data_IF_613687073614
#
_entry.id   IF_613687073614
#
_cell.length_a   1.000
_cell.length_b   1.000
_cell.length_c   1.000
_cell.angle_alpha   90.00
_cell.angle_beta   90.00
_cell.angle_gamma   90.00
#
_symmetry.space_group_name_H-M   'P 1'
#
loop_
_entity.id
_entity.type
_entity.pdbx_description
1 polymer ?
#
# COMPACT_ATOMS: atom_id res chain seq x y z
N UNK A 1 -0.49 20.88 2.89
CA UNK A 1 -0.25 22.31 3.52
C UNK A 1 -1.03 22.85 4.32
N UNK A 2 -2.42 23.44 4.15
CA UNK A 2 -3.66 23.83 4.14
C UNK A 2 -4.77 23.47 3.71
N UNK A 3 -4.98 22.47 4.82
CA UNK A 3 -6.97 21.90 4.74
C UNK A 3 -7.78 23.37 4.26
N UNK A 4 -7.79 24.56 4.81
CA UNK A 4 -8.34 25.91 5.22
C UNK A 4 -7.62 26.61 4.38
N UNK A 5 -6.39 26.99 3.83
CA UNK A 5 -6.46 28.09 3.30
C UNK A 5 -6.49 28.69 1.92
N UNK A 6 -7.58 28.13 1.56
CA UNK A 6 -8.66 28.00 0.69
C UNK A 6 -9.63 26.78 0.78
N UNK A 7 -10.63 26.73 0.63
CA UNK A 7 -11.69 26.31 -0.08
C UNK A 7 -11.71 25.71 -1.20
N UNK A 8 -10.50 26.44 -2.07
CA UNK A 8 -9.98 26.33 -3.67
C UNK A 8 -8.62 24.86 -3.32
N UNK A 9 -8.43 24.80 -2.34
CA UNK A 9 -7.44 23.60 -2.67
C UNK A 9 -7.91 22.42 -2.23
N UNK A 10 -8.47 21.91 -1.50
CA UNK A 10 -9.20 20.87 -1.05
C UNK A 10 -10.15 20.77 -2.27
N UNK A 11 -10.42 21.19 -3.29
CA UNK A 11 -11.38 21.14 -4.24
C UNK A 11 -10.10 20.45 -5.36
N UNK A 12 -9.10 21.66 -5.40
CA UNK A 12 -8.27 21.01 -6.26
C UNK A 12 -7.54 19.15 -6.10
N UNK A 13 -7.17 19.42 -5.22
CA UNK A 13 -6.15 17.73 -4.30
C UNK A 13 -7.53 17.00 -4.76
N UNK A 14 -9.63 16.69 -4.74
CA UNK A 14 -10.27 16.25 -5.16
C UNK A 14 -10.77 15.58 -6.34
N UNK A 15 -10.38 17.19 -7.21
CA UNK A 15 -10.61 16.75 -8.31
C UNK A 15 -8.94 16.12 -8.98
N UNK A 16 -8.07 16.44 -8.64
CA UNK A 16 -7.12 15.12 -9.32
C UNK A 16 -6.77 13.75 -8.64
N UNK A 17 -7.39 13.35 -7.29
CA UNK A 17 -7.82 12.59 -6.85
C UNK A 17 -8.39 11.26 -7.54
N UNK A 18 -9.81 12.12 -8.17
CA UNK A 18 -10.90 11.70 -9.24
C UNK A 18 -10.56 11.78 -10.30
N UNK A 19 -9.63 12.35 -11.20
CA UNK A 19 -9.34 12.37 -11.89
C UNK A 19 -8.39 11.19 -11.94
N UNK A 20 -7.06 11.18 -11.58
CA UNK A 20 -6.38 9.46 -10.94
C UNK A 20 -7.03 8.92 -11.10
N UNK A 21 -8.44 8.71 -10.87
CA UNK A 21 -9.07 7.23 -10.65
C UNK A 21 -9.11 6.65 -9.13
N UNK A 22 -8.49 7.37 -8.00
CA UNK A 22 -8.29 6.61 -7.01
C UNK A 22 -9.26 6.34 -6.14
N UNK A 23 -10.02 5.34 -5.40
CA UNK A 23 -11.33 5.02 -4.61
C UNK A 23 -11.36 5.99 -3.39
N UNK A 24 -10.14 5.90 -3.02
CA UNK A 24 -9.97 5.75 -1.34
C UNK A 24 -8.19 7.25 -1.65
N UNK A 25 -8.52 7.91 -0.36
CA UNK A 25 -7.64 8.59 0.38
C UNK A 25 -6.86 8.00 1.98
N UNK A 26 -5.44 8.32 1.64
CA UNK A 26 -4.86 7.72 3.31
C UNK A 26 -4.49 8.78 3.64
N UNK A 27 -4.97 9.36 5.07
CA UNK A 27 -4.05 10.61 5.82
C UNK A 27 -3.04 10.06 6.61
N UNK A 28 -2.19 10.66 6.65
CA UNK A 28 -0.94 11.09 7.30
C UNK A 28 -1.80 11.09 8.89
N UNK A 29 -1.21 10.86 10.40
CA UNK A 29 -2.20 10.99 11.06
C UNK A 29 -2.35 12.45 11.40
N UNK A 30 -3.43 12.75 11.60
CA UNK A 30 -4.22 14.12 12.04
C UNK A 30 -4.43 14.45 12.94
N UNK A 31 -4.33 13.75 14.16
CA UNK A 31 -4.45 13.90 15.61
C UNK A 31 -3.65 15.15 16.33
N UNK A 32 -3.37 15.88 16.95
CA UNK A 32 -2.83 17.01 17.48
C UNK A 32 -1.53 16.15 17.92
N UNK A 33 -0.21 16.97 17.56
CA UNK A 33 0.83 16.73 17.91
C UNK A 33 1.89 17.70 18.22
N UNK A 34 2.73 18.18 19.14
CA UNK A 34 3.64 19.15 19.22
C UNK A 34 4.63 19.44 17.74
N UNK A 35 4.97 18.43 17.65
CA UNK A 35 6.76 18.30 16.61
C UNK A 35 6.10 17.82 14.92
N UNK A 36 6.11 19.10 14.38
CA UNK A 36 5.96 18.70 13.09
C UNK A 36 6.80 17.63 12.74
N UNK A 37 8.11 17.64 12.62
CA UNK A 37 8.73 16.52 11.85
C UNK A 37 8.48 15.24 12.37
N UNK A 38 7.51 14.82 13.28
CA UNK A 38 6.65 13.64 13.19
C UNK A 38 5.66 13.40 12.25
N UNK A 39 5.51 14.19 11.32
CA UNK A 39 4.20 13.83 10.58
C UNK A 39 3.05 13.53 10.95
N UNK A 40 2.80 13.53 12.44
CA UNK A 40 1.76 13.15 13.10
C UNK A 40 1.83 11.69 14.34
N UNK A 41 2.84 11.07 14.14
CA UNK A 41 3.11 9.89 14.50
C UNK A 41 3.23 10.12 16.52
N UNK A 42 4.02 11.00 16.43
CA UNK A 42 3.89 11.55 17.96
C UNK A 42 2.86 12.31 18.84
N UNK A 43 1.44 11.57 18.87
CA UNK A 43 0.29 12.04 18.93
C UNK A 43 0.32 12.80 20.64
N UNK A 44 -0.28 13.81 21.17
CA UNK A 44 -0.39 14.32 22.12
C UNK A 44 -2.15 14.47 23.03
N UNK A 45 -2.42 14.76 21.18
CA UNK A 45 -4.09 14.85 21.66
C UNK A 45 -5.00 14.42 20.72
N UNK A 46 -5.15 12.75 21.57
CA UNK A 46 -5.65 11.73 20.53
C UNK A 46 -7.05 11.92 20.19
N UNK A 47 -7.80 12.95 20.80
CA UNK A 47 -9.50 13.29 20.33
C UNK A 47 -9.47 14.49 19.91
N UNK A 48 -8.91 15.25 19.22
CA UNK A 48 -8.38 16.89 18.74
C UNK A 48 -7.60 16.50 17.26
N UNK A 49 -8.18 16.91 16.33
CA UNK A 49 -7.19 16.93 15.12
C UNK A 49 -6.07 18.52 15.08
N UNK A 50 -5.40 17.98 14.27
CA UNK A 50 -4.12 19.10 15.01
C UNK A 50 -4.72 19.73 14.01
N UNK A 51 -4.31 21.09 14.65
CA UNK A 51 -5.02 22.85 14.21
C UNK A 51 -4.04 23.50 12.78
N UNK A 52 -2.86 22.72 13.02
CA UNK A 52 -1.98 23.46 11.75
C UNK A 52 -2.46 23.33 10.14
N UNK A 53 -3.20 22.72 10.23
CA UNK A 53 -4.90 22.53 8.99
C UNK A 53 -5.80 23.47 9.04
N UNK A 54 -6.15 23.56 10.01
CA UNK A 54 -7.24 24.13 10.10
C UNK A 54 -8.17 23.87 11.32
N UNK A 55 -9.73 24.33 11.27
CA UNK A 55 -10.39 23.99 12.38
C UNK A 55 -11.01 22.49 12.08
N UNK A 56 -11.99 22.02 13.23
CA UNK A 56 -12.50 20.59 13.18
C UNK A 56 -13.42 20.67 12.23
N UNK A 57 -14.51 21.74 12.18
CA UNK A 57 -15.22 21.77 10.87
C UNK A 57 -14.74 21.86 9.44
N UNK A 58 -13.35 22.40 9.59
CA UNK A 58 -13.15 22.43 7.88
C UNK A 58 -12.42 20.50 7.64
N UNK A 59 -12.08 19.83 8.70
CA UNK A 59 -11.81 18.57 8.48
C UNK A 59 -13.10 17.76 7.87
N UNK A 60 -14.14 18.14 8.58
CA UNK A 60 -14.96 17.60 8.35
C UNK A 60 -16.14 17.86 6.89
N UNK A 61 -15.79 19.18 6.92
CA UNK A 61 -16.04 19.74 5.64
C UNK A 61 -15.23 18.79 4.61
N UNK A 62 -14.02 18.95 4.43
CA UNK A 62 -12.69 18.00 3.62
C UNK A 62 -13.34 16.70 2.92
N UNK A 63 -13.70 15.77 4.50
CA UNK A 63 -14.38 14.58 4.13
C UNK A 63 -15.44 14.40 3.71
N UNK A 64 -16.32 15.65 4.14
CA UNK A 64 -17.85 15.42 2.99
C UNK A 64 -17.63 15.76 1.74
N UNK A 65 -16.81 16.43 1.07
CA UNK A 65 -16.38 16.88 0.38
C UNK A 65 -15.64 15.53 -0.85
N UNK A 66 -15.33 14.88 0.13
CA UNK A 66 -14.63 13.71 -0.84
C UNK A 66 -15.82 12.06 -0.61
N UNK A 67 -16.41 12.41 0.16
CA UNK A 67 -17.67 11.11 0.07
C UNK A 67 -18.37 11.96 -1.25
N UNK A 68 -18.65 13.05 -1.51
CA UNK A 68 -19.48 13.71 -2.18
C UNK A 68 -18.75 13.38 -3.78
N UNK A 69 -18.06 13.21 -3.89
CA UNK A 69 -17.12 12.86 -4.93
C UNK A 69 -16.79 10.99 -4.76
N UNK A 70 -17.34 11.03 -4.44
CA UNK A 70 -17.32 8.75 -4.11
C UNK A 70 -15.95 8.58 -3.55
N UNK A 71 -15.12 9.48 -2.68
CA UNK A 71 -13.86 8.89 -2.63
C UNK A 71 -13.97 8.38 -0.85
N UNK A 72 -13.57 7.09 -0.34
CA UNK A 72 -13.41 7.02 0.77
C UNK A 72 -12.44 7.66 1.58
N UNK A 73 -12.35 7.74 2.74
CA UNK A 73 -11.19 8.98 3.42
C UNK A 73 -10.51 7.27 4.68
N UNK A 74 -9.12 7.27 4.54
CA UNK A 74 -9.20 6.20 5.62
C UNK A 74 -7.57 7.07 6.03
N UNK A 75 -7.84 7.09 7.89
CA UNK A 75 -7.13 7.78 8.75
C UNK A 75 -6.02 6.50 9.06
N UNK A 76 -4.34 7.02 9.15
CA UNK A 76 -3.48 6.83 10.26
C UNK A 76 -3.93 7.23 11.76
N UNK A 77 -4.48 6.12 12.25
CA UNK A 77 -4.22 6.17 14.03
C UNK A 77 -2.88 5.09 14.69
N UNK A 78 -2.06 5.56 15.60
CA UNK A 78 -1.56 5.56 16.34
C UNK A 78 -1.73 5.30 17.54
N UNK A 79 -2.36 4.06 17.93
CA UNK A 79 -2.39 3.61 19.30
C UNK A 79 -1.35 2.86 19.60
N UNK A 80 -0.38 2.88 19.01
CA UNK A 80 0.79 1.71 19.72
C UNK A 80 2.02 2.51 20.79
N UNK A 81 2.22 3.76 20.72
CA UNK A 81 2.72 4.81 21.26
C UNK A 81 2.43 5.71 21.53
N UNK A 82 3.30 7.20 22.13
CA UNK A 82 3.05 8.22 22.28
C UNK A 82 3.98 9.13 22.96
N UNK A 83 4.83 10.56 22.61
CA UNK A 83 5.49 10.90 22.70
C UNK A 83 6.11 11.22 24.64
N UNK A 84 6.85 11.28 25.34
CA UNK A 84 8.03 11.72 26.18
C UNK A 84 7.72 12.84 27.07
N UNK A 85 6.25 13.97 26.02
CA UNK A 85 6.66 15.77 26.87
C UNK A 85 5.22 15.56 27.76
N UNK A 86 6.25 16.23 28.93
CA UNK A 86 5.49 15.75 30.14
C UNK A 86 4.42 16.65 31.02
N UNK A 87 4.14 17.96 29.59
CA UNK A 87 2.68 18.50 29.20
C UNK A 87 0.94 17.65 29.44
N UNK A 88 1.97 16.16 28.45
CA UNK A 88 0.79 15.63 27.75
C UNK A 88 0.35 14.09 28.81
N UNK A 89 0.31 13.18 28.17
CA UNK A 89 -0.16 11.84 28.57
C UNK A 89 1.09 11.30 29.26
N UNK A 90 2.46 11.56 29.31
CA UNK A 90 3.54 11.30 30.27
C UNK A 90 3.31 11.52 31.37
N UNK A 91 3.23 10.55 32.25
CA UNK A 91 3.36 10.73 33.98
C UNK A 91 2.21 11.76 34.07
N UNK A 92 0.90 11.32 33.46
CA UNK A 92 -0.58 12.23 33.46
C UNK A 92 -0.57 13.29 34.52
N UNK A 93 -0.41 12.62 35.68
CA UNK A 93 -0.74 12.55 37.08
C UNK A 93 0.23 12.53 38.45
N UNK A 94 1.39 12.59 37.40
CA UNK A 94 2.77 12.33 37.87
C UNK A 94 3.11 10.68 38.48
N UNK A 95 2.59 9.97 37.96
CA UNK A 95 3.09 8.19 38.12
C UNK A 95 2.87 7.95 36.26
N UNK A 96 2.95 6.63 36.10
CA UNK A 96 2.78 5.83 34.75
C UNK A 96 1.12 5.33 34.87
N UNK A 97 0.63 6.07 33.90
CA UNK A 97 -0.96 5.91 33.97
C UNK A 97 -1.01 5.10 33.04
N UNK A 98 -0.74 5.70 31.68
CA UNK A 98 -1.03 5.38 30.28
C UNK A 98 0.38 4.91 30.16
N UNK A 99 1.54 4.77 30.42
CA UNK A 99 2.48 3.56 30.06
C UNK A 99 2.61 2.60 31.63
N UNK A 100 3.47 1.56 30.94
CA UNK A 100 3.76 0.75 31.74
C UNK A 100 5.17 1.68 33.16
N UNK A 101 4.94 1.39 34.37
CA UNK A 101 6.39 2.07 35.23
C UNK A 101 7.36 1.24 34.59
N UNK A 102 7.49 -0.40 33.84
CA UNK A 102 8.50 -0.62 34.06
C UNK A 102 9.47 -0.55 32.53
N UNK A 103 10.40 0.32 32.53
CA UNK A 103 10.80 0.72 31.21
C UNK A 103 10.90 -0.53 29.56
N UNK A 104 11.47 -1.85 30.63
CA UNK A 104 11.51 -3.08 29.82
C UNK A 104 9.86 -3.00 29.25
N UNK A 105 9.00 -2.29 29.36
CA UNK A 105 7.53 -2.25 28.84
C UNK A 105 7.22 -1.55 28.54
N UNK A 106 7.51 -0.29 29.19
CA UNK A 106 6.40 0.94 28.84
C UNK A 106 7.49 1.86 27.69
N UNK A 107 8.53 1.54 27.66
CA UNK A 107 9.45 2.54 27.00
C UNK A 107 9.78 2.05 25.50
N UNK A 108 9.31 3.04 24.19
CA UNK A 108 10.04 2.49 22.98
C UNK A 108 11.30 3.17 22.63
N UNK A 109 12.38 1.86 22.74
CA UNK A 109 13.77 2.27 22.29
C UNK A 109 14.23 3.23 20.96
N UNK A 110 13.64 2.15 20.08
CA UNK A 110 13.92 2.88 18.74
C UNK A 110 13.00 4.63 18.07
N UNK A 111 11.97 5.36 19.37
CA UNK A 111 11.60 6.37 19.04
C UNK A 111 11.66 7.03 19.55
N UNK A 112 12.19 6.86 21.36
CA UNK A 112 12.17 7.85 22.72
C UNK A 112 10.72 7.94 22.83
N UNK A 113 10.20 6.57 22.34
CA UNK A 113 8.11 7.11 23.11
C UNK A 113 7.92 6.34 24.32
N UNK A 114 6.74 6.01 25.03
CA UNK A 114 6.45 5.53 25.44
C UNK A 114 5.34 4.70 25.23
N UNK A 115 5.40 3.19 25.39
CA UNK A 115 4.36 2.23 25.19
C UNK A 115 2.92 2.43 25.81
N UNK A 116 2.04 2.78 25.36
CA UNK A 116 0.69 2.01 26.33
C UNK A 116 0.68 0.69 26.37
N UNK A 117 0.09 0.84 28.15
CA UNK A 117 -0.29 0.02 29.14
C UNK A 117 -1.64 -0.84 28.30
N UNK A 118 -1.45 -1.41 27.69
CA UNK A 118 -2.81 -2.13 27.04
C UNK A 118 -3.49 -3.04 28.07
N UNK A 119 -2.78 -3.53 29.44
CA UNK A 119 -3.53 -4.42 30.19
C UNK A 119 -4.15 -3.26 31.40
N UNK A 120 -3.73 -2.44 31.59
CA UNK A 120 -5.02 -1.42 32.32
C UNK A 120 -6.37 -1.28 31.21
N UNK A 121 -7.28 -1.83 32.27
CA UNK A 121 -8.67 -1.40 31.39
C UNK A 121 -9.12 0.12 30.99
N UNK A 122 -8.49 1.24 31.43
CA UNK A 122 -8.84 1.91 31.33
C UNK A 122 -8.14 3.07 30.41
N UNK A 123 -7.01 2.59 29.81
CA UNK A 123 -6.27 2.68 28.49
C UNK A 123 -6.44 2.15 27.62
N UNK A 124 -7.14 0.73 27.64
CA UNK A 124 -7.46 -0.07 26.56
C UNK A 124 -9.17 0.84 25.96
N UNK A 125 -9.70 1.31 27.07
CA UNK A 125 -11.26 2.30 27.18
C UNK A 125 -11.28 3.23 26.22
N UNK A 126 -9.52 4.52 26.82
CA UNK A 126 -8.63 5.39 25.87
C UNK A 126 -9.04 5.22 24.81
N UNK A 127 -8.28 3.96 24.31
CA UNK A 127 -7.97 3.83 22.86
C UNK A 127 -9.09 3.07 22.46
N UNK A 128 -9.87 2.25 22.51
CA UNK A 128 -10.92 1.97 22.05
C UNK A 128 -12.17 2.99 21.32
N UNK A 129 -11.83 3.94 22.40
CA UNK A 129 -13.07 5.32 22.54
C UNK A 129 -12.64 6.05 21.56
N UNK A 130 -11.47 5.93 20.94
CA UNK A 130 -10.32 6.75 20.51
C UNK A 130 -10.67 6.58 18.64
N UNK A 131 -10.64 5.10 18.74
CA UNK A 131 -10.83 4.87 17.31
C UNK A 131 -12.34 5.20 16.75
N UNK A 132 -13.64 4.87 17.47
CA UNK A 132 -14.59 5.20 17.89
C UNK A 132 -14.92 6.71 17.34
N UNK A 133 -14.11 7.57 18.32
CA UNK A 133 -14.42 9.02 17.84
C UNK A 133 -13.82 9.49 16.97
N UNK A 134 -12.94 8.95 15.95
CA UNK A 134 -12.51 9.02 14.21
C UNK A 134 -13.82 8.66 13.58
N UNK A 135 -14.22 7.52 13.72
CA UNK A 135 -15.24 6.63 12.96
C UNK A 135 -16.35 7.56 12.70
N UNK A 136 -16.67 7.73 13.82
CA UNK A 136 -18.11 8.68 14.30
C UNK A 136 -18.69 10.06 14.14
N UNK A 137 -17.34 10.56 14.58
CA UNK A 137 -17.83 12.43 14.90
C UNK A 137 -17.04 12.43 13.13
N UNK A 138 -16.07 11.90 12.87
CA UNK A 138 -15.35 12.63 11.30
C UNK A 138 -16.23 11.75 10.70
N UNK A 139 -16.52 10.79 10.49
CA UNK A 139 -17.03 10.06 9.42
C UNK A 139 -16.20 9.48 8.58
N UNK A 140 -14.77 8.74 9.18
CA UNK A 140 -13.47 8.26 8.53
C UNK A 140 -14.31 6.97 8.14
N UNK A 141 -13.81 6.12 6.95
CA UNK A 141 -14.03 4.55 6.56
C UNK A 141 -13.35 4.04 6.76
N UNK A 142 -12.35 4.19 7.17
CA UNK A 142 -11.07 3.21 7.62
C UNK A 142 -10.34 3.87 8.68
N UNK A 143 -9.71 3.06 9.48
CA UNK A 143 -8.10 3.18 10.22
C UNK A 143 -7.02 2.57 9.80
N UNK A 144 -6.06 3.01 9.28
CA UNK A 144 -4.72 2.34 9.18
C UNK A 144 -3.88 2.25 10.47
N UNK A 145 -4.03 1.17 11.18
CA UNK A 145 -3.15 0.99 12.56
C UNK A 145 -1.80 0.91 12.32
N UNK A 146 -0.95 2.08 13.05
CA UNK A 146 0.43 1.91 12.80
C UNK A 146 0.93 1.15 13.85
N UNK A 147 2.37 0.97 13.32
CA UNK A 147 3.21 -0.09 14.24
C UNK A 147 2.61 -1.59 14.84
N UNK A 148 1.66 -1.80 14.36
CA UNK A 148 1.34 -3.61 15.13
C UNK A 148 2.30 -4.45 15.51
N UNK A 149 2.88 -4.22 14.53
CA UNK A 149 4.44 -5.57 14.99
C UNK A 149 4.55 -4.92 16.39
N UNK A 150 5.14 -3.55 16.64
CA UNK A 150 5.73 -3.01 18.02
C UNK A 150 4.83 -3.51 18.72
N UNK A 151 3.51 -3.28 18.82
CA UNK A 151 2.17 -3.86 19.78
C UNK A 151 2.86 -5.34 19.95
N UNK A 152 2.75 -5.95 19.32
CA UNK A 152 2.52 -7.74 19.28
C UNK A 152 3.25 -8.56 19.82
N UNK A 153 4.55 -7.46 20.05
CA UNK A 153 5.80 -8.10 20.84
C UNK A 153 6.18 -7.53 21.99
N UNK A 154 6.55 -7.96 22.85
CA UNK A 154 7.23 -7.32 23.91
C UNK A 154 8.76 -7.39 24.22
N UNK A 155 9.41 -8.09 22.86
CA UNK A 155 11.19 -8.34 22.49
C UNK A 155 11.11 -6.90 20.95
N UNK A 156 10.41 -6.40 20.46
CA UNK A 156 10.26 -5.86 19.75
C UNK A 156 11.49 -4.70 19.65
N UNK A 157 13.05 -4.47 18.89
CA UNK A 157 13.49 -3.77 18.47
C UNK A 157 14.48 -3.52 20.31
N UNK A 158 13.98 -5.06 20.95
CA UNK A 158 15.45 -4.78 22.27
C UNK A 158 16.33 -6.14 22.45
N UNK A 159 17.03 -5.50 23.30
CA UNK A 159 18.01 -7.21 23.29
C UNK A 159 17.81 -7.94 24.34
N UNK A 160 17.97 -9.13 24.59
CA UNK A 160 17.99 -9.79 25.33
C UNK A 160 18.36 -9.26 26.54
N UNK A 161 17.25 -9.37 27.64
CA UNK A 161 17.38 -8.83 29.31
C UNK A 161 17.34 -7.35 29.27
N UNK A 162 16.43 -6.92 27.89
CA UNK A 162 15.62 -5.82 28.07
C UNK A 162 14.21 -5.88 27.85
N UNK A 163 13.74 -6.70 27.83
CA UNK A 163 12.31 -7.20 27.96
C UNK A 163 11.55 -8.33 28.79
N UNK A 164 10.28 -8.01 29.05
CA UNK A 164 9.59 -9.23 29.66
C UNK A 164 9.16 -10.10 29.13
N UNK A 165 9.00 -11.16 29.51
CA UNK A 165 8.04 -12.18 28.98
C UNK A 165 7.37 -12.29 29.47
N UNK A 166 5.29 -12.47 28.59
CA UNK A 166 4.79 -12.70 28.95
C UNK A 166 4.19 -13.73 30.24
N UNK A 167 2.66 -14.00 30.35
CA UNK A 167 2.47 -14.86 31.86
C UNK A 167 2.84 -16.57 31.21
N UNK A 168 3.37 -16.80 30.15
CA UNK A 168 3.22 -18.05 29.66
C UNK A 168 4.93 -18.09 29.12
N UNK A 169 5.59 -17.37 29.48
CA UNK A 169 7.32 -17.40 28.80
C UNK A 169 7.50 -17.02 27.41
N UNK A 170 6.69 -16.74 27.02
CA UNK A 170 6.64 -16.14 25.22
C UNK A 170 6.57 -14.44 25.22
N UNK A 171 7.05 -14.32 24.27
CA UNK A 171 7.08 -12.68 23.17
C UNK A 171 6.12 -12.28 23.24
N UNK A 172 5.08 -12.80 22.93
CA UNK A 172 3.60 -12.23 22.50
C UNK A 172 3.25 -11.22 23.41
N UNK A 173 2.83 -9.73 23.31
CA UNK A 173 2.00 -9.36 24.12
C UNK A 173 0.11 -9.06 24.26
N UNK A 174 -0.15 -10.46 25.28
CA UNK A 174 -1.27 -11.17 25.41
C UNK A 174 -2.20 -9.79 25.23
N UNK A 175 -1.93 -8.60 25.95
CA UNK A 175 -2.97 -7.70 26.35
C UNK A 175 -3.03 -6.83 25.51
N UNK A 176 -1.69 -6.51 24.31
CA UNK A 176 -2.25 -5.71 23.01
C UNK A 176 -3.08 -6.76 22.38
N UNK A 177 -2.77 -7.91 22.09
CA UNK A 177 -3.77 -9.19 20.96
C UNK A 177 -5.02 -8.37 21.29
N UNK A 178 -5.50 -8.68 22.91
CA UNK A 178 -6.61 -8.59 23.34
C UNK A 178 -7.09 -7.31 23.11
N UNK A 179 -6.54 -6.33 23.47
CA UNK A 179 -6.90 -4.46 22.87
C UNK A 179 -7.32 -4.86 21.20
N UNK A 180 -6.23 -5.09 20.27
CA UNK A 180 -6.35 -4.91 18.98
C UNK A 180 -7.63 -5.35 18.79
N UNK A 181 -7.94 -6.93 19.26
CA UNK A 181 -9.35 -7.96 18.87
C UNK A 181 -10.54 -7.15 19.50
N UNK A 182 -10.56 -6.23 20.56
CA UNK A 182 -11.72 -5.55 20.84
C UNK A 182 -11.64 -4.09 20.15
N UNK A 183 -10.78 -3.62 19.77
CA UNK A 183 -10.86 -2.47 18.78
C UNK A 183 -11.84 -2.62 17.78
N UNK A 184 -11.00 -3.78 16.92
CA UNK A 184 -11.66 -4.26 15.58
C UNK A 184 -13.21 -4.76 15.62
N UNK A 185 -13.02 -5.45 16.83
CA UNK A 185 -14.52 -5.76 16.83
C UNK A 185 -15.64 -4.66 17.76
N UNK A 186 -15.15 -4.02 17.92
CA UNK A 186 -15.93 -2.87 18.39
C UNK A 186 -16.25 -1.59 17.66
N UNK A 187 -14.78 -1.35 16.56
CA UNK A 187 -15.10 -0.53 15.43
C UNK A 187 -16.10 -1.00 14.48
N UNK A 188 -16.25 -2.08 13.87
CA UNK A 188 -17.05 -3.02 12.93
C UNK A 188 -18.59 -3.14 13.41
N UNK A 189 -18.83 -3.75 14.86
CA UNK A 189 -19.85 -3.67 15.31
C UNK A 189 -20.92 -2.32 15.62
N UNK A 190 -20.11 -1.02 15.47
CA UNK A 190 -20.78 0.21 15.94
C UNK A 190 -20.46 0.94 14.19
N UNK A 191 -19.83 0.93 13.56
CA UNK A 191 -20.04 1.13 12.54
C UNK A 191 -19.89 0.44 11.26
N UNK A 192 -21.15 -0.46 10.75
CA UNK A 192 -20.87 -1.35 9.59
C UNK A 192 -20.44 -0.85 8.43
N UNK A 193 -19.50 -0.97 7.27
CA UNK A 193 -18.72 -1.01 6.23
C UNK A 193 -17.77 -0.45 6.15
N UNK A 194 -17.30 -0.01 7.67
CA UNK A 194 -15.42 0.74 7.25
C UNK A 194 -14.73 -0.80 7.90
N UNK A 195 -13.38 0.28 7.42
CA UNK A 195 -12.18 -0.91 7.25
C UNK A 195 -11.21 -0.91 8.40
N UNK A 196 -10.82 -1.67 9.04
CA UNK A 196 -9.58 -1.53 9.93
C UNK A 196 -8.49 -2.78 8.99
N UNK A 197 -6.91 -1.93 9.19
CA UNK A 197 -6.20 -1.91 7.99
C UNK A 197 -4.84 -1.91 9.32
N UNK A 198 -4.17 -3.04 9.18
CA UNK A 198 -3.22 -3.36 9.94
C UNK A 198 -2.04 -2.98 9.53
N UNK A 199 -0.92 -1.92 9.47
CA UNK A 199 0.28 -1.89 9.25
C UNK A 199 1.18 -2.83 10.51
N UNK A 200 1.83 -4.20 9.64
CA UNK A 200 2.52 -5.19 10.47
C UNK A 200 3.30 -6.07 9.73
N UNK A 201 4.77 -5.93 9.81
CA UNK A 201 5.63 -6.86 8.71
C UNK A 201 6.51 -7.78 9.25
N UNK A 202 5.82 -8.30 10.39
CA UNK A 202 5.98 -9.62 10.98
C UNK A 202 5.11 -11.29 10.14
N UNK A 203 5.57 -12.34 10.66
CA UNK A 203 5.00 -13.51 10.48
C UNK A 203 3.64 -13.79 11.50
N UNK A 204 3.25 -12.76 11.97
CA UNK A 204 2.30 -13.01 12.51
C UNK A 204 1.03 -13.32 12.32
N UNK A 205 0.17 -14.60 12.34
CA UNK A 205 -0.52 -15.08 11.62
C UNK A 205 -2.16 -14.67 12.11
N UNK A 206 -3.05 -14.63 11.53
CA UNK A 206 -4.34 -14.39 11.39
C UNK A 206 -4.85 -13.13 11.80
N UNK A 207 -3.78 -11.85 11.28
CA UNK A 207 -3.71 -10.35 11.19
C UNK A 207 -5.34 -10.03 10.76
N UNK A 208 -5.95 -10.84 9.55
CA UNK A 208 -6.74 -10.60 8.70
C UNK A 208 -8.13 -11.19 8.87
N UNK A 209 -7.63 -12.65 9.63
CA UNK A 209 -8.54 -13.57 10.39
C UNK A 209 -9.65 -13.04 11.26
N UNK A 210 -10.74 -13.25 11.32
CA UNK A 210 -11.65 -13.11 12.23
C UNK A 210 -10.95 -13.58 13.61
N UNK A 211 -11.60 -12.46 14.65
CA UNK A 211 -11.70 -13.34 16.03
C UNK A 211 -11.83 -14.22 16.47
N UNK A 212 -13.23 -14.77 16.06
CA UNK A 212 -13.96 -16.17 17.01
C UNK A 212 -13.47 -16.96 16.21
N UNK A 213 -12.12 -16.61 15.11
CA UNK A 213 -11.07 -17.76 15.22
C UNK A 213 -9.89 -17.45 15.68
N UNK A 214 -9.84 -16.83 16.49
CA UNK A 214 -8.32 -16.76 16.80
C UNK A 214 -7.29 -15.47 16.11
N UNK A 215 -7.83 -14.76 15.69
CA UNK A 215 -7.89 -13.82 14.40
C UNK A 215 -7.13 -12.13 15.27
N UNK A 216 -6.61 -11.41 14.83
CA UNK A 216 -6.91 -9.76 15.17
C UNK A 216 -7.81 -9.15 14.82
N UNK A 217 -8.63 -9.90 14.03
CA UNK A 217 -9.99 -8.99 13.04
C UNK A 217 -10.07 -7.91 12.07
N UNK A 218 -8.54 -7.67 11.69
CA UNK A 218 -8.65 -6.70 10.85
C UNK A 218 -9.07 -7.24 9.21
N UNK A 219 -9.36 -6.36 8.92
CA UNK A 219 -9.60 -6.10 7.01
C UNK A 219 -9.07 -6.27 5.84
N UNK A 220 -7.51 -5.42 6.36
CA UNK A 220 -6.53 -5.90 5.39
C UNK A 220 -5.27 -5.70 6.35
N UNK A 221 -4.11 -6.34 5.99
CA UNK A 221 -2.98 -6.26 6.48
C UNK A 221 -1.61 -5.43 5.62
N UNK A 222 -0.60 -4.80 5.52
CA UNK A 222 0.10 -4.39 4.82
C UNK A 222 1.11 -5.39 4.47
N UNK A 223 1.57 -5.60 3.08
CA UNK A 223 2.40 -6.59 2.59
C UNK A 223 3.91 -6.13 2.44
N UNK A 224 4.22 -5.62 4.00
CA UNK A 224 5.84 -5.10 3.77
C UNK A 224 6.62 -6.05 2.85
N UNK A 225 6.74 -7.26 2.96
CA UNK A 225 7.38 -8.11 2.59
C UNK A 225 7.62 -8.31 1.12
N UNK A 226 6.43 -8.08 0.31
CA UNK A 226 5.79 -7.25 -1.07
C UNK A 226 6.78 -6.56 -1.10
N UNK A 227 6.49 -5.41 -0.52
CA UNK A 227 7.36 -3.69 -0.82
C UNK A 227 8.59 -4.10 -0.61
N UNK A 228 9.56 -4.72 0.29
CA UNK A 228 10.58 -4.80 0.76
C UNK A 228 11.10 -5.45 -0.67
N UNK A 229 10.70 -6.92 -1.09
CA UNK A 229 11.82 -7.45 -1.73
C UNK A 229 11.60 -7.10 -3.31
N UNK A 230 9.78 -6.54 -3.79
CA UNK A 230 9.95 -5.90 -5.21
C UNK A 230 10.92 -4.43 -5.00
N UNK A 231 11.33 -3.79 -4.22
CA UNK A 231 11.74 -2.44 -4.04
C UNK A 231 13.17 -3.13 -4.40
N UNK A 232 13.62 -4.05 -3.71
CA UNK A 232 15.10 -4.92 -3.97
C UNK A 232 15.16 -5.13 -5.50
N UNK A 233 14.61 -6.30 -5.50
CA UNK A 233 14.82 -6.61 -7.02
C UNK A 233 14.51 -5.06 -8.41
N UNK A 234 13.88 -4.52 -8.16
CA UNK A 234 13.93 -3.02 -9.15
C UNK A 234 15.10 -2.17 -9.11
N UNK A 235 15.42 -2.08 -8.37
CA UNK A 235 16.89 -1.63 -8.02
C UNK A 235 17.79 -1.82 -8.33
N UNK A 236 18.12 -3.25 -8.94
CA UNK A 236 18.77 -4.21 -9.49
C UNK A 236 18.75 -3.68 -10.98
N UNK A 237 20.18 -3.60 -11.67
CA UNK A 237 20.36 -3.21 -12.79
C UNK A 237 19.76 -4.79 -14.28
N UNK A 238 18.54 -4.32 -14.49
CA UNK A 238 18.19 -5.18 -15.73
C UNK A 238 19.17 -6.53 -15.67
N UNK A 239 20.28 -6.32 -16.20
CA UNK A 239 21.22 -7.40 -16.14
C UNK A 239 21.84 -8.74 -15.31
N UNK A 240 21.39 -8.27 -14.11
CA UNK A 240 21.77 -8.86 -12.62
C UNK A 240 20.07 -9.30 -12.06
N UNK A 241 18.99 -8.98 -13.02
CA UNK A 241 17.43 -9.04 -12.40
C UNK A 241 16.91 -10.84 -12.12
N UNK A 242 17.92 -11.63 -13.37
CA UNK A 242 17.66 -12.49 -13.90
C UNK A 242 18.76 -13.69 -12.63
N UNK A 243 19.34 -13.68 -11.54
CA UNK A 243 19.94 -14.45 -10.37
C UNK A 243 19.03 -13.58 -9.60
N UNK A 244 18.29 -12.94 -9.42
CA UNK A 244 17.36 -11.93 -8.73
C UNK A 244 15.74 -12.49 -8.62
N UNK A 245 15.64 -13.45 -9.78
CA UNK A 245 14.04 -13.09 -9.99
C UNK A 245 12.81 -14.14 -8.81
N UNK A 246 13.41 -14.81 -7.80
CA UNK A 246 12.77 -15.11 -6.75
C UNK A 246 12.38 -14.30 -5.86
N UNK A 247 12.91 -12.74 -6.03
CA UNK A 247 12.55 -11.59 -5.08
C UNK A 247 11.23 -11.25 -5.55
N UNK A 248 10.72 -11.05 -6.82
CA UNK A 248 9.51 -10.65 -7.53
C UNK A 248 8.90 -11.61 -7.28
N UNK A 249 9.18 -12.89 -7.27
CA UNK A 249 7.94 -13.81 -7.68
C UNK A 249 7.50 -14.25 -5.81
N UNK A 250 8.46 -14.29 -4.89
CA UNK A 250 8.30 -14.72 -3.65
C UNK A 250 6.83 -14.59 -2.84
N UNK A 251 6.78 -13.73 -2.86
CA UNK A 251 5.18 -13.09 -2.69
C UNK A 251 4.02 -13.69 -3.27
N UNK A 252 4.11 -14.06 -4.00
CA UNK A 252 3.40 -15.37 -4.44
C UNK A 252 2.85 -16.50 -3.46
N UNK A 253 3.81 -17.36 -2.43
CA UNK A 253 4.31 -18.33 -2.01
C UNK A 253 2.93 -17.84 -0.64
N UNK A 254 2.77 -16.20 -0.36
CA UNK A 254 1.65 -16.07 0.65
C UNK A 254 0.81 -14.76 0.51
N UNK A 255 0.54 -15.17 -0.87
CA UNK A 255 -0.12 -13.62 -1.03
C UNK A 255 -1.89 -13.90 -0.80
N UNK A 256 -2.09 -15.10 -0.33
CA UNK A 256 -3.26 -15.46 -0.03
C UNK A 256 -3.58 -15.95 1.68
N UNK A 257 -2.11 -15.73 2.35
CA UNK A 257 -2.32 -16.40 4.23
C UNK A 257 -3.08 -14.99 4.62
N UNK A 258 -3.16 -13.74 4.38
CA UNK A 258 -4.00 -12.45 4.39
C UNK A 258 -4.59 -11.74 3.45
N UNK A 259 -5.22 -10.82 3.72
CA UNK A 259 -5.96 -9.84 2.68
C UNK A 259 -4.95 -8.82 2.99
N UNK A 260 -4.13 -8.60 1.86
CA UNK A 260 -3.04 -7.90 1.81
C UNK A 260 -3.59 -6.29 0.88
N UNK A 261 -3.14 -5.45 1.55
CA UNK A 261 -2.51 -4.24 0.77
C UNK A 261 -0.90 -4.18 0.35
N UNK A 262 -0.90 -3.97 -0.76
CA UNK A 262 0.33 -3.65 -1.45
C UNK A 262 0.89 -1.97 -1.15
N UNK A 263 1.84 -1.55 -0.33
CA UNK A 263 2.15 -0.26 0.23
C UNK A 263 3.08 -0.13 -0.76
N UNK A 264 3.06 0.88 -1.26
CA UNK A 264 4.73 2.00 -1.48
C UNK A 264 4.11 3.12 -0.93
N UNK A 265 4.46 3.70 0.44
CA UNK A 265 4.21 4.17 1.36
C UNK A 265 4.88 5.88 1.37
N UNK A 266 4.72 6.25 2.55
CA UNK A 266 5.89 7.63 3.11
C UNK A 266 7.10 6.91 3.33
N UNK A 267 7.47 6.23 3.69
CA UNK A 267 8.17 5.26 4.85
C UNK A 267 9.40 4.95 3.41
N UNK A 268 9.06 4.56 2.30
CA UNK A 268 9.52 4.06 1.44
C UNK A 268 11.24 5.39 0.65
N UNK A 269 10.07 6.66 0.70
CA UNK A 269 10.74 7.62 0.21
C UNK A 269 10.72 8.92 0.82
N UNK A 270 11.52 8.40 2.30
CA UNK A 270 11.53 9.84 3.27
C UNK A 270 12.99 9.39 3.53
N UNK A 271 13.78 9.94 4.37
CA UNK A 271 15.14 9.68 5.11
C UNK A 271 16.49 9.22 4.14
N UNK A 272 16.40 10.25 3.69
CA UNK A 272 17.61 9.86 2.34
C UNK A 272 17.95 8.45 1.91
N UNK A 273 16.21 7.57 1.48
CA UNK A 273 15.87 6.38 1.03
C UNK A 273 15.40 6.92 -0.54
N UNK A 274 15.25 7.89 -0.91
CA UNK A 274 15.19 9.07 -2.26
C UNK A 274 14.07 8.67 -2.99
N UNK A 275 12.89 9.13 -3.63
CA UNK A 275 12.48 8.63 -4.60
C UNK A 275 11.92 7.51 -4.96
N UNK A 276 10.44 7.00 -5.55
CA UNK A 276 10.62 5.93 -5.98
C UNK A 276 11.25 5.84 -7.39
N UNK A 277 11.42 7.00 -8.36
CA UNK A 277 12.06 7.22 -9.49
C UNK A 277 13.34 7.01 -9.35
N UNK A 278 13.98 7.70 -7.88
CA UNK A 278 14.91 7.58 -7.87
C UNK A 278 15.51 6.23 -8.08
N UNK A 279 14.80 5.07 -6.97
CA UNK A 279 15.45 4.25 -6.83
C UNK A 279 15.52 2.90 -8.33
N UNK A 280 15.19 3.56 -9.43
CA UNK A 280 15.41 2.69 -10.62
C UNK A 280 16.71 3.03 -11.15
N UNK A 281 17.06 2.05 -11.90
CA UNK A 281 18.54 2.24 -12.47
C UNK A 281 18.08 2.62 -13.72
N UNK A 282 19.57 2.81 -14.50
CA UNK A 282 19.99 3.18 -15.59
C UNK A 282 19.80 5.16 -15.92
N UNK A 283 19.15 5.49 -17.13
CA UNK A 283 18.86 7.20 -17.62
C UNK A 283 17.63 7.08 -17.38
N UNK A 284 17.50 8.40 -17.80
CA UNK A 284 16.18 9.19 -17.56
C UNK A 284 14.99 8.48 -18.06
N UNK A 285 15.38 8.01 -19.16
CA UNK A 285 14.23 7.00 -20.23
C UNK A 285 13.70 5.84 -19.35
N UNK A 286 15.15 5.39 -19.25
CA UNK A 286 15.20 3.82 -18.72
C UNK A 286 14.67 3.71 -17.34
N UNK A 287 14.54 4.58 -16.73
CA UNK A 287 13.92 4.97 -14.97
C UNK A 287 12.69 5.20 -15.18
N UNK A 288 12.05 6.05 -15.98
CA UNK A 288 10.45 6.22 -15.99
C UNK A 288 9.93 4.75 -16.87
N UNK A 289 10.79 4.21 -17.30
CA UNK A 289 10.17 2.53 -18.44
C UNK A 289 10.11 2.38 -17.16
N UNK A 290 11.48 1.60 -15.87
CA UNK A 290 11.31 0.85 -14.99
C UNK A 290 9.79 1.12 -14.15
N UNK A 291 9.88 2.09 -13.75
CA UNK A 291 8.98 2.71 -13.18
C UNK A 291 7.03 2.51 -13.44
N UNK A 292 7.20 2.62 -14.90
CA UNK A 292 6.02 2.07 -15.64
C UNK A 292 5.68 0.66 -15.31
N UNK A 293 6.56 -0.16 -15.90
CA UNK A 293 6.41 -1.44 -15.70
C UNK A 293 6.21 -2.35 -14.23
N UNK A 294 7.01 -1.77 -13.47
CA UNK A 294 6.77 -1.93 -12.05
C UNK A 294 5.30 -1.17 -11.45
N UNK A 295 5.01 -0.24 -11.62
CA UNK A 295 3.79 0.26 -11.13
C UNK A 295 2.06 -0.96 -11.58
N UNK A 296 2.05 -1.35 -13.45
CA UNK A 296 1.77 -1.95 -13.69
C UNK A 296 1.86 -3.09 -13.17
N UNK A 297 2.82 -4.06 -12.87
CA UNK A 297 3.15 -5.37 -12.46
C UNK A 297 2.45 -5.09 -10.82
N UNK A 298 2.57 -3.87 -9.81
CA UNK A 298 1.90 -3.89 -8.89
C UNK A 298 0.38 -3.96 -9.20
N UNK A 299 0.01 -3.27 -10.06
CA UNK A 299 -1.82 -2.97 -9.65
C UNK A 299 -2.32 -4.50 -10.24
N UNK A 300 -1.35 -5.39 -11.06
CA UNK A 300 -2.25 -7.18 -11.63
C UNK A 300 -1.64 -7.85 -10.53
N UNK A 301 -0.82 -7.49 -9.21
CA UNK A 301 -0.44 -8.62 -8.38
C UNK A 301 -1.67 -8.78 -7.37
N UNK A 302 -2.12 -9.66 -6.79
CA UNK A 302 -2.99 -9.29 -5.88
C UNK A 302 -2.83 -8.67 -4.78
N UNK A 303 -3.60 -8.27 -4.06
CA UNK A 303 -3.78 -7.15 -2.68
C UNK A 303 -3.99 -5.90 -3.70
N UNK A 304 -4.64 -4.96 -2.50
CA UNK A 304 -4.86 -3.85 -3.18
C UNK A 304 -3.95 -2.66 -3.28
N UNK A 305 -4.18 -1.35 -3.32
CA UNK A 305 -2.89 -0.79 -3.84
C UNK A 305 -2.58 0.21 -2.94
N UNK A 306 -1.97 0.78 -2.73
CA UNK A 306 -1.59 2.14 -1.99
C UNK A 306 0.20 2.52 -2.45
N UNK A 307 -0.34 3.79 -2.97
CA UNK A 307 0.55 4.77 -3.77
C UNK A 307 0.81 6.11 -2.85
N UNK A 308 2.05 6.38 -2.48
CA UNK A 308 2.32 7.92 -1.75
C UNK A 308 2.24 8.78 -2.97
N UNK A 309 1.98 10.26 -2.39
CA UNK A 309 1.52 11.25 -3.40
C UNK A 309 2.99 12.00 -3.64
N UNK A 310 3.02 11.95 -5.13
CA UNK A 310 4.04 11.95 -6.10
C UNK A 310 4.91 11.32 -6.73
N UNK A 311 4.59 9.98 -6.19
CA UNK A 311 4.71 9.02 -6.98
C UNK A 311 4.05 8.59 -8.33
N UNK A 312 2.49 8.77 -8.44
CA UNK A 312 1.91 8.60 -9.57
C UNK A 312 2.40 9.86 -11.02
N UNK A 313 3.12 10.78 -10.81
CA UNK A 313 3.66 11.19 -11.46
C UNK A 313 5.71 11.46 -11.51
N UNK A 314 5.77 10.31 -10.99
CA UNK A 314 7.03 10.15 -10.88
C UNK A 314 7.85 10.93 -10.41
N UNK A 315 7.89 11.83 -9.11
CA UNK A 315 8.62 12.59 -8.56
C UNK A 315 9.97 12.51 -8.45
N UNK A 316 11.09 12.94 -9.29
CA UNK A 316 12.73 12.48 -8.87
C UNK A 316 13.25 12.92 -7.34
N UNK A 317 12.30 13.72 -6.54
CA UNK A 317 13.10 14.20 -5.50
C UNK A 317 12.66 13.45 -4.43
N UNK A 318 13.29 12.92 -3.36
CA UNK A 318 12.67 12.45 -1.91
C UNK A 318 11.53 13.46 -1.50
N UNK A 319 10.71 12.86 -1.21
CA UNK A 319 9.47 13.95 -0.09
C UNK A 319 9.85 14.49 0.88
N UNK A 320 9.18 15.72 0.95
CA UNK A 320 9.41 16.33 2.48
C UNK A 320 8.71 17.49 2.95
N UNK A 321 8.11 16.95 4.03
CA UNK A 321 6.70 18.00 4.75
C UNK A 321 7.10 19.72 4.58
N UNK A 322 8.44 19.57 4.31
CA UNK A 322 9.12 21.37 4.21
C UNK A 322 8.90 21.50 2.61
N UNK A 323 7.92 21.45 2.22
CA UNK A 323 7.58 21.82 0.84
C UNK A 323 6.85 21.09 -0.47
N UNK A 324 5.96 21.66 -1.39
CA UNK A 324 4.86 21.51 -1.92
C UNK A 324 5.69 19.99 -2.87
N UNK A 325 4.91 19.51 -3.46
CA UNK A 325 5.25 18.32 -4.39
C UNK A 325 5.84 19.30 -5.71
N UNK A 326 6.80 18.63 -6.87
CA UNK A 326 7.15 19.08 -7.80
C UNK A 326 6.15 19.04 -8.70
N UNK A 327 5.21 19.60 -9.09
CA UNK A 327 3.83 19.99 -9.78
C UNK A 327 4.12 20.36 -11.07
N UNK A 328 5.01 21.35 -11.68
CA UNK A 328 5.81 21.82 -12.39
C UNK A 328 6.42 20.68 -13.81
N UNK A 329 6.60 19.30 -12.72
CA UNK A 329 7.34 18.43 -13.50
C UNK A 329 5.62 17.65 -14.81
N UNK A 330 4.23 18.16 -14.67
CA UNK A 330 3.52 17.74 -15.38
C UNK A 330 3.26 18.64 -16.46
N UNK A 331 4.41 19.97 -16.63
CA UNK A 331 4.75 20.64 -17.87
C UNK A 331 5.64 19.70 -18.83
N UNK A 332 5.82 18.43 -18.39
CA UNK A 332 7.05 17.89 -19.20
C UNK A 332 6.34 16.48 -19.17
N UNK A 333 6.37 15.87 -20.86
CA UNK A 333 5.34 14.80 -21.43
C UNK A 333 6.00 14.04 -20.41
N UNK A 334 7.04 13.41 -20.15
CA UNK A 334 7.12 11.84 -19.55
C UNK A 334 6.62 12.02 -18.33
N UNK A 335 6.58 13.17 -17.14
CA UNK A 335 5.99 13.02 -16.26
C UNK A 335 3.89 12.97 -16.22
N UNK A 336 3.47 13.74 -17.06
CA UNK A 336 2.10 13.77 -18.04
C UNK A 336 1.76 12.79 -18.34
N UNK A 337 2.72 11.92 -19.09
CA UNK A 337 2.00 10.87 -19.11
C UNK A 337 2.55 9.45 -18.20
N UNK A 338 3.12 9.54 -17.40
CA UNK A 338 3.29 8.76 -15.91
C UNK A 338 2.33 9.03 -15.56
N UNK A 339 1.66 10.48 -14.92
CA UNK A 339 0.28 10.28 -14.23
C UNK A 339 -0.87 9.87 -15.15
N UNK A 340 -1.04 10.04 -16.34
CA UNK A 340 -2.07 9.57 -17.27
C UNK A 340 -1.76 7.84 -17.28
N UNK A 341 -0.71 7.36 -17.35
CA UNK A 341 -0.94 5.66 -17.39
C UNK A 341 -1.39 5.38 -15.49
N UNK A 342 -0.75 6.16 -14.75
CA UNK A 342 -1.74 5.99 -13.45
C UNK A 342 -3.26 6.09 -13.33
N UNK A 343 -3.73 7.03 -13.93
CA UNK A 343 -4.90 7.13 -14.13
C UNK A 343 -5.95 5.96 -15.45
N UNK A 344 -5.00 5.74 -15.49
CA UNK A 344 -5.61 4.63 -16.71
C UNK A 344 -5.48 3.20 -16.28
N UNK A 345 -4.69 2.87 -15.74
CA UNK A 345 -4.76 1.73 -14.69
C UNK A 345 -5.54 1.62 -13.58
N UNK A 346 -5.83 2.77 -12.90
CA UNK A 346 -7.34 2.67 -12.14
C UNK A 346 -7.96 2.42 -12.51
N UNK A 347 -8.64 3.21 -13.57
CA UNK A 347 -9.52 2.96 -14.44
C UNK A 347 -9.84 1.48 -15.15
N UNK A 348 -9.30 0.99 -15.58
CA UNK A 348 -8.97 -0.69 -16.03
C UNK A 348 -9.10 -1.21 -15.04
N UNK A 349 -8.70 -1.25 -13.75
CA UNK A 349 -8.82 -1.61 -12.54
C UNK A 349 -10.21 -1.92 -12.19
N UNK A 350 -11.02 -0.62 -12.27
CA UNK A 350 -11.97 -0.57 -11.00
C UNK A 350 -13.07 -1.16 -12.30
N UNK A 351 -12.72 -1.29 -14.05
CA UNK A 351 -13.58 -1.54 -14.64
C UNK A 351 -13.70 -3.53 -14.93
N UNK A 352 -12.12 -3.88 -14.52
CA UNK A 352 -12.25 -5.22 -14.70
C UNK A 352 -12.36 -6.23 -13.20
N UNK A 353 -12.78 -6.84 -12.79
CA UNK A 353 -13.08 -7.44 -12.08
C UNK A 353 -12.03 -8.48 -11.69
N UNK A 354 -11.65 -9.03 -12.96
CA UNK A 354 -10.53 -10.38 -12.92
C UNK A 354 -9.18 -9.31 -12.19
N UNK A 355 -8.98 -8.26 -12.00
CA UNK A 355 -8.05 -7.16 -11.58
C UNK A 355 -7.81 -7.42 -10.52
N UNK A 356 -9.49 -7.67 -9.62
CA UNK A 356 -9.56 -7.19 -8.48
C UNK A 356 -10.53 -8.22 -7.00
N UNK A 357 -11.17 -8.48 -7.96
CA UNK A 357 -12.67 -9.23 -7.21
C UNK A 357 -12.16 -11.02 -6.56
N UNK A 358 -10.99 -11.21 -6.67
CA UNK A 358 -10.67 -12.51 -6.40
C UNK A 358 -9.04 -12.29 -5.55
N UNK A 359 -9.06 -11.06 -5.01
CA UNK A 359 -7.73 -11.03 -4.72
C UNK A 359 -6.57 -11.45 -3.51
N UNK A 360 -8.03 -12.62 -2.76
CA UNK A 360 -7.83 -13.35 -1.43
C UNK A 360 -8.35 -14.94 -1.79
N UNK A 361 -8.25 -15.13 -3.52
CA UNK A 361 -8.29 -16.34 -3.60
C UNK A 361 -7.74 -16.82 -4.95
N UNK A 362 -6.99 -18.33 -4.59
CA UNK A 362 -6.08 -18.73 -5.49
C UNK A 362 -6.74 -18.90 -6.80
N UNK A 363 -8.03 -19.18 -6.64
CA UNK A 363 -8.95 -19.08 -8.33
C UNK A 363 -8.41 -17.77 -9.06
N UNK A 364 -8.31 -16.22 -8.14
CA UNK A 364 -8.20 -15.33 -9.25
C UNK A 364 -7.13 -15.16 -10.03
N UNK A 365 -5.58 -16.12 -9.44
CA UNK A 365 -4.52 -16.05 -10.35
C UNK A 365 -3.80 -17.75 -10.65
N UNK A 366 -3.26 -17.28 -11.92
CA UNK A 366 -2.29 -18.13 -12.56
C UNK A 366 -1.61 -18.24 -13.16
N UNK A 367 0.12 -18.21 -12.58
CA UNK A 367 0.77 -18.28 -14.07
C UNK A 367 0.93 -18.77 -14.93
N UNK A 368 1.62 -18.43 -16.14
CA UNK A 368 1.68 -18.47 -17.26
C UNK A 368 3.42 -18.83 -17.17
N UNK A 369 3.72 -18.35 -16.95
CA UNK A 369 5.43 -18.68 -16.68
C UNK A 369 5.79 -17.79 -15.78
N UNK A 370 6.13 -18.07 -14.49
CA UNK A 370 6.98 -17.47 -13.71
C UNK A 370 7.89 -17.96 -13.07
N UNK A 371 8.94 -18.57 -14.16
CA UNK A 371 10.27 -18.76 -13.86
C UNK A 371 11.18 -18.29 -15.38
N UNK A 372 10.86 -17.68 -16.09
CA UNK A 372 11.56 -16.79 -16.81
C UNK A 372 12.51 -15.84 -16.66
N UNK A 373 13.42 -16.73 -15.82
CA UNK A 373 14.59 -15.66 -14.90
C UNK A 373 15.40 -15.09 -16.01
N UNK A 374 15.78 -15.72 -17.10
CA UNK A 374 16.97 -15.99 -18.15
C UNK A 374 16.11 -14.24 -18.70
N UNK A 375 15.27 -14.60 -19.20
CA UNK A 375 14.63 -13.12 -19.75
C UNK A 375 13.84 -12.12 -19.36
N UNK A 376 14.27 -12.30 -17.87
CA UNK A 376 13.30 -11.58 -16.97
C UNK A 376 12.11 -11.07 -17.16
N UNK A 377 10.93 -12.13 -17.93
CA UNK A 377 9.88 -11.96 -18.02
C UNK A 377 9.15 -12.84 -17.06
N UNK A 378 7.37 -12.03 -16.82
CA UNK A 378 6.87 -12.89 -16.04
C UNK A 378 5.88 -12.69 -16.74
N UNK A 379 4.93 -13.75 -17.04
CA UNK A 379 3.79 -13.52 -17.63
C UNK A 379 2.52 -14.80 -16.46
N UNK A 380 1.61 -14.66 -16.40
CA UNK A 380 0.38 -14.89 -15.52
C UNK A 380 -1.15 -13.94 -15.91
N UNK A 381 -2.08 -15.35 -15.55
CA UNK A 381 -3.79 -14.74 -15.91
C UNK A 381 -4.13 -14.37 -14.34
N UNK A 382 -5.29 -13.08 -13.97
CA UNK A 382 -5.66 -12.94 -13.51
C UNK A 382 -7.57 -13.57 -13.94
N UNK A 383 -7.88 -14.07 -12.72
CA UNK A 383 -9.72 -14.09 -13.19
C UNK A 383 -10.58 -13.59 -11.99
N UNK A 384 -11.88 -12.97 -12.53
CA UNK A 384 -12.89 -13.06 -12.01
C UNK A 384 -13.61 -14.14 -11.49
N UNK A 385 -14.69 -13.90 -10.61
CA UNK A 385 -16.02 -15.30 -10.30
C UNK A 385 -16.37 -15.74 -11.40
N UNK A 386 -16.35 -15.43 -12.31
CA UNK A 386 -17.02 -15.87 -13.62
C UNK A 386 -16.01 -16.61 -14.66
N UNK A 387 -14.71 -16.30 -14.38
CA UNK A 387 -13.43 -17.14 -14.98
C UNK A 387 -13.14 -16.18 -16.11
N UNK A 388 -13.20 -14.90 -16.28
CA UNK A 388 -13.05 -14.14 -17.26
C UNK A 388 -11.67 -14.31 -17.15
N UNK A 389 -10.66 -13.93 -17.90
CA UNK A 389 -9.22 -13.88 -17.96
C UNK A 389 -8.90 -12.98 -18.20
N UNK A 390 -7.82 -12.03 -17.64
CA UNK A 390 -6.80 -10.67 -17.91
C UNK A 390 -5.40 -11.29 -18.32
N UNK A 391 -4.92 -11.60 -19.36
CA UNK A 391 -3.55 -12.23 -19.66
C UNK A 391 -2.15 -10.71 -18.91
N UNK A 392 -0.75 -11.30 -18.18
CA UNK A 392 -0.39 -9.85 -17.91
C UNK A 392 1.28 -10.75 -18.12
N UNK A 393 1.51 -9.75 -19.10
CA UNK A 393 3.19 -9.78 -19.09
C UNK A 393 4.00 -8.37 -19.09
N UNK A 394 4.92 -8.77 -18.05
CA UNK A 394 6.02 -7.95 -17.60
C UNK A 394 7.25 -8.21 -18.28
N UNK A 395 8.28 -7.33 -18.78
CA UNK A 395 9.31 -7.37 -19.04
C UNK A 395 10.05 -6.55 -18.40
N UNK A 396 10.89 -7.32 -17.02
CA UNK A 396 11.98 -6.27 -16.64
C UNK A 396 13.22 -6.19 -17.42
N UNK A 397 13.60 -6.68 -18.65
CA UNK A 397 14.72 -6.58 -19.17
C UNK A 397 15.01 -5.12 -20.26
N UNK A 398 16.28 -4.33 -20.26
CA UNK A 398 16.12 -3.20 -21.23
C UNK A 398 15.96 -3.58 -22.64
N UNK A 399 15.69 -4.54 -23.18
CA UNK A 399 15.40 -4.69 -24.66
C UNK A 399 14.00 -5.32 -25.13
N UNK A 400 13.18 -5.21 -25.99
CA UNK A 400 12.02 -5.71 -26.35
C UNK A 400 12.22 -7.17 -26.80
N UNK A 401 11.22 -7.88 -26.46
CA UNK A 401 10.90 -9.03 -27.41
C UNK A 401 10.09 -9.68 -28.18
N UNK A 402 10.41 -9.74 -29.69
CA UNK A 402 9.69 -9.59 -30.62
C UNK A 402 9.51 -11.25 -30.95
N UNK A 403 8.35 -11.75 -31.05
CA UNK A 403 7.50 -13.08 -31.28
C UNK A 403 7.78 -13.64 -30.17
N UNK A 404 7.30 -13.32 -29.07
CA UNK A 404 7.65 -14.06 -27.83
C UNK A 404 5.74 -14.90 -27.62
N UNK A 405 5.72 -16.27 -27.56
CA UNK A 405 4.86 -16.72 -27.65
C UNK A 405 4.20 -16.77 -26.32
N UNK A 406 2.78 -15.93 -26.24
CA UNK A 406 2.11 -16.32 -25.13
C UNK A 406 1.44 -17.38 -25.15
N UNK A 407 1.21 -18.96 -23.83
CA UNK A 407 0.32 -19.39 -23.85
C UNK A 407 -1.25 -18.51 -23.38
N UNK A 408 -2.37 -18.90 -23.93
CA UNK A 408 -3.34 -18.77 -23.77
C UNK A 408 -4.20 -19.49 -23.27
N UNK A 409 -5.92 -19.30 -22.35
CA UNK A 409 -6.37 -20.26 -21.94
C UNK A 409 -7.91 -20.47 -23.19
N UNK A 410 -7.84 -19.80 -23.85
CA UNK A 410 -9.36 -19.39 -24.52
C UNK A 410 -8.83 -19.08 -26.06
N UNK A 411 -9.38 -19.81 -27.09
CA UNK A 411 -9.58 -19.30 -28.53
C UNK A 411 -9.78 -17.56 -28.79
N UNK A 412 -9.78 -16.85 -29.71
CA UNK A 412 -10.01 -15.51 -29.86
C UNK A 412 -9.52 -14.47 -30.10
N UNK A 413 -9.14 -13.37 -30.53
CA UNK A 413 -8.93 -12.60 -29.89
C UNK A 413 -8.76 -11.42 -28.74
N UNK A 414 -7.47 -11.32 -28.34
CA UNK A 414 -7.27 -10.91 -27.27
C UNK A 414 -7.15 -8.86 -27.48
N UNK A 415 -7.30 -8.53 -27.13
CA UNK A 415 -7.16 -6.73 -26.94
C UNK A 415 -5.86 -6.41 -26.12
N UNK A 416 -5.21 -5.89 -26.68
CA UNK A 416 -4.23 -5.26 -25.93
C UNK A 416 -5.14 -3.93 -25.19
N UNK A 417 -5.31 -4.02 -24.07
CA UNK A 417 -6.19 -2.97 -22.67
C UNK A 417 -5.19 -2.06 -22.57
N UNK A 418 -3.65 -2.52 -22.42
CA UNK A 418 -2.58 -1.67 -21.87
C UNK A 418 -1.72 -2.08 -22.50
N UNK A 419 -0.49 -1.08 -22.63
CA UNK A 419 1.18 -1.34 -22.55
C UNK A 419 1.15 0.12 -22.56
N UNK A 420 2.28 0.02 -20.88
CA UNK A 420 3.28 0.58 -20.76
C UNK A 420 3.69 1.57 -21.54
N UNK A 421 4.68 0.87 -22.63
CA UNK A 421 5.47 1.63 -23.43
C UNK A 421 5.08 2.74 -24.73
N UNK A 422 3.90 2.72 -24.74
CA UNK A 422 2.43 3.22 -25.38
C UNK A 422 3.54 4.73 -25.56
N UNK A 423 3.91 5.58 -26.52
CA UNK A 423 3.64 6.92 -26.88
C UNK A 423 3.34 8.09 -25.70
N UNK A 424 2.39 7.86 -25.56
CA UNK A 424 1.11 8.51 -24.81
C UNK A 424 1.63 8.46 -23.44
N UNK A 425 2.37 7.58 -22.57
CA UNK A 425 2.43 7.15 -21.62
C UNK A 425 4.64 7.49 -21.81
N UNK A 426 4.74 8.52 -22.40
CA UNK A 426 6.13 8.34 -22.57
C UNK A 426 7.04 7.19 -22.77
N UNK A 427 6.64 6.34 -23.65
CA UNK A 427 7.19 4.54 -24.35
C UNK A 427 7.97 4.97 -25.29
N UNK A 428 8.03 4.45 -25.57
CA UNK A 428 8.95 3.89 -27.39
C UNK A 428 8.00 3.54 -28.41
N UNK A 429 6.97 3.13 -28.09
CA UNK A 429 5.51 2.79 -28.95
C UNK A 429 5.71 1.66 -29.26
N UNK A 430 6.55 0.32 -28.70
CA UNK A 430 6.61 -1.02 -28.92
C UNK A 430 5.52 -1.76 -28.63
N UNK A 431 4.49 -2.34 -29.31
CA UNK A 431 3.33 -3.10 -28.88
C UNK A 431 2.55 -3.81 -29.67
N UNK A 432 1.86 -4.45 -29.67
CA UNK A 432 0.88 -5.58 -30.88
C UNK A 432 -0.69 -4.37 -31.64
N UNK A 433 -0.34 -3.36 -32.12
CA UNK A 433 -1.22 -3.03 -32.54
C UNK A 433 -2.53 -3.04 -32.09
N UNK A 434 -2.89 -3.13 -30.90
CA UNK A 434 -4.77 -3.56 -30.58
C UNK A 434 -4.63 -4.42 -30.15
N UNK A 435 -3.85 -5.77 -30.74
CA UNK A 435 -4.09 -6.98 -29.74
C UNK A 435 -3.81 -8.23 -31.13
N UNK A 436 -4.13 -9.12 -30.33
CA UNK A 436 -3.65 -10.39 -31.15
C UNK A 436 -4.53 -11.84 -31.25
N UNK A 437 -4.49 -12.54 -32.14
CA UNK A 437 -5.38 -13.87 -32.34
C UNK A 437 -4.43 -15.06 -31.89
N UNK A 438 -5.13 -15.36 -31.33
CA UNK A 438 -4.76 -16.63 -31.29
C UNK A 438 -4.04 -18.50 -32.13
N UNK A 439 -4.05 -18.81 -32.09
CA UNK A 439 -3.59 -19.96 -33.11
C UNK A 439 -3.55 -21.19 -31.96
N UNK A 440 -4.00 -22.24 -32.61
CA UNK A 440 -4.02 -23.64 -32.51
C UNK A 440 -2.87 -24.33 -31.92
N UNK A 441 -2.36 -23.50 -31.14
CA UNK A 441 -0.45 -23.84 -30.94
C UNK A 441 -0.38 -24.07 -29.22
N UNK A 442 0.36 -25.52 -29.17
CA UNK A 442 0.36 -25.78 -27.62
C UNK A 442 1.55 -24.66 -26.79
N UNK A 443 1.27 -23.89 -25.86
CA UNK A 443 2.53 -23.24 -25.49
C UNK A 443 2.28 -23.37 -23.50
N UNK A 444 3.19 -23.26 -22.95
CA UNK A 444 3.56 -22.75 -21.56
C UNK A 444 1.71 -23.79 -20.98
N UNK A 445 1.50 -24.99 -21.40
CA UNK A 445 0.83 -26.06 -20.77
C UNK A 445 -0.66 -25.53 -21.49
N UNK A 446 -0.35 -24.80 -22.31
CA UNK A 446 -2.40 -24.54 -22.73
C UNK A 446 -2.36 -24.26 -23.92
N UNK A 447 -3.83 -25.27 -24.18
CA UNK A 447 -4.18 -25.37 -25.87
C UNK A 447 -4.04 -24.10 -26.72
N UNK A 448 -3.83 -22.69 -26.84
CA UNK A 448 -3.73 -21.55 -27.51
C UNK A 448 -2.52 -21.02 -27.07
N UNK A 449 -2.35 -20.38 -28.27
CA UNK A 449 -1.39 -19.03 -27.70
C UNK A 449 -1.19 -17.87 -28.93
N UNK A 450 -0.46 -16.79 -28.64
CA UNK A 450 -0.34 -16.01 -29.31
C UNK A 450 1.26 -15.21 -29.94
N UNK A 451 1.86 -15.37 -30.99
CA UNK A 451 3.12 -14.57 -31.05
C UNK A 451 2.78 -12.88 -30.78
N UNK A 452 3.15 -12.20 -29.42
CA UNK A 452 3.32 -10.77 -29.23
C UNK A 452 5.00 -10.55 -29.22
N UNK A 453 4.66 -8.99 -29.22
CA UNK A 453 5.63 -8.20 -29.10
C UNK A 453 5.41 -7.60 -27.57
N UNK A 454 6.61 -7.67 -26.82
CA UNK A 454 6.49 -7.71 -25.27
C UNK A 454 8.10 -6.38 -25.44
N UNK A 455 6.80 -4.85 -24.60
CA UNK A 455 7.88 -3.68 -24.61
C UNK A 455 9.23 -3.77 -24.18
N UNK A 456 10.06 -2.98 -24.05
CA UNK A 456 11.58 -3.19 -22.86
C UNK A 456 11.13 -2.67 -21.96
N UNK A 457 11.12 -2.96 -20.97
CA UNK A 457 10.66 -2.23 -19.31
C UNK A 457 9.31 -1.91 -19.76
N UNK A 458 8.44 -3.16 -19.97
CA UNK A 458 6.91 -2.81 -19.97
C UNK A 458 6.51 -3.99 -19.58
N UNK A 459 5.23 -3.20 -19.62
CA UNK A 459 4.06 -4.38 -19.64
C UNK A 459 2.90 -4.15 -20.29
N UNK A 460 2.31 -5.40 -21.11
CA UNK A 460 1.51 -5.31 -22.13
C UNK A 460 0.06 -6.25 -21.20
N UNK A 461 -1.22 -5.74 -21.42
CA UNK A 461 -2.21 -6.70 -20.47
C UNK A 461 -3.48 -6.70 -21.98
N UNK A 462 -3.08 -8.34 -21.88
CA UNK A 462 -4.83 -8.65 -22.75
C UNK A 462 -5.84 -9.12 -22.38
N UNK A 463 -6.84 -8.78 -22.70
CA UNK A 463 -8.14 -9.23 -22.52
C UNK A 463 -8.71 -9.80 -23.52
N UNK A 464 -9.41 -10.92 -23.37
CA UNK A 464 -10.54 -11.49 -24.30
C UNK A 464 -11.40 -10.77 -24.92
N UNK A 465 -11.95 -10.58 -26.62
CA UNK A 465 -12.83 -9.73 -26.57
C UNK A 465 -14.34 -10.39 -26.47
#
# INVERSE_FOLDING_TARGET
RDFCLSRGLGDVYKRQVRYLGFTHVEFMPLAEHPFGGSWGYQVTGYYAPTSRFGTPDDLKYLIDELHNAGIGVILDWVPAHFPKDDWALARYDGEALYEDADPRRGDHPDWGTHVFNFGRTEVRNFLVANASYWLEEFHIDALRVDAVASMLYLDYSRKDGEWLPNIHGGRENLDAIKFLQEANATAYRRNPGIIMIAEESTAFQGVSAPTDFGGLGFGFKWNMGWMHDSLEYIQRDPAWRKYHHGEITFSMLYAYDEKFVLPISHDEVVHGKGSLLAKMPGDHWQKLANMRAYLAFMWTHPGKKLLFMGQEFAQPSEWSESRELDWWLLDHHPHAGMQQLVSDMNKLYVANPSLWELDHDHAGFQWIDGGNADQNILSFLRFDSKGNPIAVVVNFAGHPYHNFRLGLPKPGFWQEILNTDAESYGGSGVGNFGGVETQEHQSHGRPYSAEITVPPLGSVWLKLS
#
